data_IF_624031755680
#
_entry.id   IF_624031755680
#
_cell.length_a   1.000
_cell.length_b   1.000
_cell.length_c   1.000
_cell.angle_alpha   90.00
_cell.angle_beta   90.00
_cell.angle_gamma   90.00
#
_symmetry.space_group_name_H-M   'P 1'
#
loop_
_entity.id
_entity.type
_entity.pdbx_description
1 polymer ?
#
# COMPACT_ATOMS: atom_id res chain seq x y z
N UNK A 1 19.82 0.78 -11.32
CA UNK A 1 19.23 0.45 -11.57
C UNK A 1 18.54 -0.23 -11.43
N UNK A 2 17.89 -0.41 -11.31
CA UNK A 2 17.14 -1.32 -11.74
C UNK A 2 16.15 -1.30 -12.17
N UNK A 3 15.84 -1.68 -11.93
CA UNK A 3 14.96 -1.79 -12.94
C UNK A 3 14.10 -2.69 -12.73
N UNK A 4 14.01 -3.61 -12.04
CA UNK A 4 12.83 -3.97 -11.75
C UNK A 4 11.53 -2.63 -11.28
N UNK A 5 10.83 -2.78 -11.90
CA UNK A 5 9.96 -2.16 -11.47
C UNK A 5 8.83 -2.80 -10.71
N UNK A 6 8.94 -2.75 -9.55
CA UNK A 6 7.60 -3.50 -9.48
C UNK A 6 6.51 -2.65 -9.46
N UNK A 7 5.42 -3.09 -9.69
CA UNK A 7 3.98 -2.65 -9.97
C UNK A 7 3.87 -2.05 -8.58
N UNK A 8 4.45 -2.61 -7.24
CA UNK A 8 4.05 -1.91 -6.33
C UNK A 8 4.86 -0.76 -5.98
N UNK A 9 5.72 -0.42 -6.30
CA UNK A 9 7.06 0.67 -6.10
C UNK A 9 5.80 1.77 -5.94
N UNK A 10 5.40 2.16 -7.07
CA UNK A 10 4.83 3.71 -6.77
C UNK A 10 3.35 4.04 -5.93
N UNK A 11 2.28 2.93 -5.76
CA UNK A 11 1.58 2.84 -5.12
C UNK A 11 1.62 2.90 -3.52
N UNK A 12 3.23 2.07 -3.45
CA UNK A 12 3.51 1.94 -2.14
C UNK A 12 4.26 3.40 -1.55
N UNK A 13 4.73 3.90 -2.56
CA UNK A 13 5.47 4.82 -2.29
C UNK A 13 4.37 6.21 -1.70
N UNK A 14 3.27 6.34 -2.48
CA UNK A 14 2.06 7.07 -2.82
C UNK A 14 1.49 6.62 -1.27
N UNK A 15 1.38 5.56 -1.24
CA UNK A 15 0.70 5.52 0.56
C UNK A 15 1.60 5.78 1.55
N UNK A 16 3.16 5.74 1.56
CA UNK A 16 3.72 5.63 2.68
C UNK A 16 3.77 7.27 2.63
N UNK A 17 4.04 8.15 1.63
CA UNK A 17 4.11 9.83 1.35
C UNK A 17 2.64 10.25 2.46
N UNK A 18 1.36 9.54 2.09
CA UNK A 18 0.35 9.91 2.63
C UNK A 18 0.56 9.78 4.21
N UNK A 19 0.69 8.63 4.55
CA UNK A 19 0.67 8.16 5.75
C UNK A 19 1.15 8.98 6.75
N UNK A 20 2.78 9.42 5.97
CA UNK A 20 3.30 10.34 6.75
C UNK A 20 2.79 11.73 7.11
N UNK A 21 1.89 12.38 5.79
CA UNK A 21 1.20 13.32 6.32
C UNK A 21 -0.13 13.12 7.02
N UNK A 22 -0.38 12.17 7.22
CA UNK A 22 -1.80 11.50 7.96
C UNK A 22 -0.40 11.32 9.80
N UNK A 23 0.31 11.43 9.45
CA UNK A 23 0.57 10.86 11.13
C UNK A 23 0.55 9.16 11.21
N UNK A 24 0.72 8.19 10.11
CA UNK A 24 0.30 7.02 10.23
C UNK A 24 1.21 6.87 9.80
N UNK A 25 2.80 6.85 9.47
CA UNK A 25 4.19 6.93 9.37
C UNK A 25 4.43 4.85 10.23
N UNK A 26 4.30 5.32 11.10
CA UNK A 26 4.44 4.13 12.31
C UNK A 26 3.55 2.80 11.76
N UNK A 27 2.51 3.01 12.07
CA UNK A 27 1.40 2.03 10.80
C UNK A 27 1.73 1.36 10.00
N UNK A 28 2.08 2.15 9.11
CA UNK A 28 2.33 2.12 7.46
C UNK A 28 3.74 1.11 8.12
N UNK A 29 4.41 1.25 8.56
CA UNK A 29 5.68 0.47 8.75
C UNK A 29 5.70 -1.03 9.34
N UNK A 30 4.74 -0.49 10.51
CA UNK A 30 4.36 -2.01 11.01
C UNK A 30 3.70 -2.82 10.27
N UNK A 31 2.85 -2.05 9.24
CA UNK A 31 1.92 -2.94 8.63
C UNK A 31 2.11 -3.36 7.17
N UNK A 32 3.14 -2.94 6.63
CA UNK A 32 3.53 -3.18 5.35
C UNK A 32 3.81 -4.66 5.06
N UNK A 33 4.26 -5.48 5.66
CA UNK A 33 3.86 -7.13 4.94
C UNK A 33 2.46 -7.59 4.71
N UNK A 34 1.70 -6.91 5.52
CA UNK A 34 -0.11 -6.98 5.33
C UNK A 34 0.07 -6.08 4.08
N UNK A 35 -0.12 -5.47 4.06
CA UNK A 35 -0.31 -4.41 3.00
C UNK A 35 0.24 -4.98 1.70
N UNK A 36 1.33 -5.09 1.30
CA UNK A 36 1.95 -5.89 0.52
C UNK A 36 0.99 -6.80 0.34
N UNK A 37 0.89 -8.09 0.83
CA UNK A 37 -0.24 -8.96 0.54
C UNK A 37 -1.40 -8.58 0.64
N UNK A 38 -1.34 -7.64 0.92
CA UNK A 38 -3.53 -6.96 0.52
C UNK A 38 -3.29 -6.79 -1.13
N UNK A 39 -1.99 -5.92 -1.40
CA UNK A 39 -1.70 -5.30 -2.62
C UNK A 39 -1.58 -6.33 -3.94
N UNK A 40 -0.98 -7.62 -3.42
CA UNK A 40 -0.48 -8.85 -4.06
C UNK A 40 -2.26 -9.09 -4.82
N UNK A 41 -2.76 -9.47 -3.69
CA UNK A 41 -4.10 -9.75 -4.00
C UNK A 41 -5.18 -9.58 -4.83
N UNK A 42 -4.87 -7.77 -4.99
CA UNK A 42 -5.59 -7.12 -5.85
C UNK A 42 -5.13 -7.03 -7.33
N UNK A 43 -3.78 -6.91 -6.96
CA UNK A 43 -3.17 -7.72 -8.54
C UNK A 43 -3.45 -9.21 -9.32
N UNK A 44 -4.03 -10.03 -8.20
CA UNK A 44 -4.23 -10.76 -8.85
C UNK A 44 -5.91 -11.07 -9.49
N UNK A 45 -6.17 -10.27 -8.91
CA UNK A 45 -7.71 -10.37 -8.93
C UNK A 45 -7.57 -9.07 -10.77
N UNK A 46 -6.50 -8.74 -10.81
CA UNK A 46 -6.56 -7.93 -12.35
C UNK A 46 -6.54 -6.23 -12.10
N UNK A 47 -5.96 -5.79 -10.85
CA UNK A 47 -6.19 -4.48 -10.52
C UNK A 47 -5.09 -4.17 -11.17
N UNK A 48 -4.33 -3.06 -12.04
CA UNK A 48 -3.37 -2.73 -12.07
C UNK A 48 -3.88 -0.96 -12.02
N UNK A 49 -4.36 -0.70 -11.42
CA UNK A 49 -4.27 1.25 -11.42
C UNK A 49 -3.76 1.79 -10.22
N UNK A 50 -2.48 2.28 -10.41
CA UNK A 50 -1.40 2.86 -9.39
C UNK A 50 -2.63 3.36 -8.57
N UNK A 51 -3.29 4.51 -8.59
CA UNK A 51 -4.35 4.98 -8.49
C UNK A 51 -5.17 4.16 -7.28
N UNK A 52 -5.51 3.24 -7.57
CA UNK A 52 -6.74 2.32 -7.52
C UNK A 52 -6.13 1.20 -6.22
N UNK A 53 -4.44 1.18 -6.26
CA UNK A 53 -3.82 0.01 -5.35
C UNK A 53 -3.68 1.32 -4.78
N UNK A 54 -3.38 2.50 -5.02
CA UNK A 54 -2.84 3.37 -3.38
C UNK A 54 -4.13 3.52 -3.00
N UNK A 55 -5.30 3.52 -3.14
CA UNK A 55 -6.16 3.90 -2.09
C UNK A 55 -6.74 3.03 -1.08
N UNK A 56 -6.73 1.61 -2.45
CA UNK A 56 -7.10 0.35 -1.45
C UNK A 56 -6.30 0.29 -0.12
N UNK A 57 -4.55 0.48 -0.41
CA UNK A 57 -3.51 0.37 0.68
C UNK A 57 -4.03 1.00 1.85
N UNK A 58 -4.44 2.87 1.65
CA UNK A 58 -4.68 3.25 2.45
C UNK A 58 -5.88 3.00 3.14
N UNK A 59 -7.21 2.63 2.92
CA UNK A 59 -8.17 1.85 3.14
C UNK A 59 -8.01 1.20 4.05
N UNK A 60 -6.86 0.34 3.81
CA UNK A 60 -6.61 -1.09 4.36
C UNK A 60 -6.06 -0.40 5.83
N UNK A 61 -4.86 0.68 5.52
CA UNK A 61 -4.18 0.88 7.03
C UNK A 61 -5.32 1.72 7.88
N UNK A 62 -6.15 2.31 7.33
CA UNK A 62 -7.06 3.24 8.05
C UNK A 62 -7.97 2.35 8.87
N UNK A 63 -8.32 1.04 8.28
CA UNK A 63 -8.98 -0.19 9.04
C UNK A 63 -8.29 -0.27 10.39
N UNK A 64 -8.53 -0.45 10.92
CA UNK A 64 -7.93 -1.13 12.03
C UNK A 64 -8.71 -2.24 12.03
N UNK A 65 -7.71 -3.68 12.55
CA UNK A 65 -8.24 -4.55 12.60
C UNK A 65 -8.84 -4.75 13.65
N UNK A 66 -10.12 -5.70 14.16
CA UNK A 66 -10.64 -5.27 15.32
C UNK A 66 -10.03 -6.34 15.68
N UNK A 67 -9.82 -6.67 17.07
CA UNK A 67 -8.58 -7.63 17.62
C UNK A 67 -9.45 -8.75 18.21
#
# INVERSE_FOLDING_TARGET
>A
MHTDLNIFDKPIDRIRKTCELMGLGADFERRLPELETHLEALVAEGETSEERLAVSGLTFLKRRPRA
#
